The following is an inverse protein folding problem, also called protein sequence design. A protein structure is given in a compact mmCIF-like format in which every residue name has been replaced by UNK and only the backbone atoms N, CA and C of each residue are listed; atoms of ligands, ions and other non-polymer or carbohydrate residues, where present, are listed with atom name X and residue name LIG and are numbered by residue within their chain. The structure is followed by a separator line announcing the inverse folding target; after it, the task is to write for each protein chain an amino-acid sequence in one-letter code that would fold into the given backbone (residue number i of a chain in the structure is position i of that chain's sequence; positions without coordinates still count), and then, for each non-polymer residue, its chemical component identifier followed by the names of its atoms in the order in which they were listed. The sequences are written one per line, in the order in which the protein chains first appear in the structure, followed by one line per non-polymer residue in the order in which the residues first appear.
data_IF_377867579798
#
_entry.id   IF_377867579798
#
_cell.length_a   1.000
_cell.length_b   1.000
_cell.length_c   1.000
_cell.angle_alpha   90.00
_cell.angle_beta   90.00
_cell.angle_gamma   90.00
#
_symmetry.space_group_name_H-M   'P 1'
#
loop_
_entity.id
_entity.type
_entity.pdbx_description
1 polymer ?
#
# COMPACT_ATOMS: atom_id res chain seq x y z
N UNK A 1 -73.49 -22.29 -30.44
CA UNK A 1 -74.43 -20.80 -31.04
C UNK A 1 -73.61 -20.16 -31.49
N UNK A 2 -73.83 -19.68 -32.50
CA UNK A 2 -73.29 -19.12 -34.06
C UNK A 2 -71.92 -18.61 -33.81
N UNK A 3 -70.85 -18.88 -35.06
CA UNK A 3 -71.26 -18.43 -36.42
C UNK A 3 -70.65 -16.93 -36.83
N UNK A 4 -69.87 -16.38 -37.41
CA UNK A 4 -69.75 -17.09 -38.62
C UNK A 4 -68.65 -16.26 -39.96
N UNK A 5 -67.84 -17.06 -40.33
CA UNK A 5 -66.80 -16.11 -42.03
C UNK A 5 -67.72 -15.25 -42.75
N UNK A 6 -67.37 -14.57 -43.81
CA UNK A 6 -66.32 -14.50 -44.49
C UNK A 6 -65.65 -13.38 -44.77
N UNK A 7 -64.46 -13.65 -45.65
CA UNK A 7 -63.61 -12.96 -47.17
C UNK A 7 -64.05 -11.58 -47.88
N UNK A 8 -63.38 -10.75 -48.85
CA UNK A 8 -62.08 -11.25 -49.42
C UNK A 8 -61.41 -10.50 -50.50
N UNK A 9 -60.55 -10.28 -50.97
CA UNK A 9 -60.25 -9.50 -52.44
C UNK A 9 -58.62 -8.51 -51.86
N UNK A 10 -57.56 -8.14 -53.02
CA UNK A 10 -57.50 -8.18 -54.45
C UNK A 10 -55.73 -7.89 -54.67
N UNK A 11 -55.14 -8.67 -55.22
CA UNK A 11 -54.86 -8.81 -56.66
C UNK A 11 -53.70 -7.93 -57.06
N UNK A 12 -52.78 -8.13 -58.01
CA UNK A 12 -52.13 -7.37 -58.71
C UNK A 12 -50.26 -7.76 -58.49
N UNK A 13 -49.46 -7.88 -59.32
CA UNK A 13 -50.11 -8.16 -60.84
C UNK A 13 -48.15 -8.71 -61.73
N UNK A 14 -48.36 -9.65 -62.23
CA UNK A 14 -47.50 -10.24 -63.00
C UNK A 14 -46.42 -9.39 -63.46
N UNK A 15 -45.07 -9.22 -63.57
CA UNK A 15 -43.79 -10.25 -64.90
C UNK A 15 -43.87 -9.55 -65.87
N UNK A 16 -42.34 -9.49 -66.21
CA UNK A 16 -41.39 -9.88 -66.86
C UNK A 16 -41.25 -9.14 -68.42
N UNK A 17 -40.48 -8.69 -69.33
CA UNK A 17 -38.85 -9.13 -69.26
C UNK A 17 -37.89 -8.34 -70.22
N UNK A 18 -36.80 -8.43 -70.27
CA UNK A 18 -36.12 -8.75 -71.46
C UNK A 18 -35.52 -7.77 -72.37
N UNK A 19 -34.18 -7.07 -72.49
CA UNK A 19 -32.85 -7.06 -73.47
C UNK A 19 -33.14 -6.02 -74.90
N UNK A 20 -32.07 -5.48 -75.14
CA UNK A 20 -30.84 -5.27 -75.73
C UNK A 20 -30.51 -4.08 -76.58
N UNK A 21 -29.42 -3.50 -76.05
CA UNK A 21 -28.05 -3.21 -77.14
C UNK A 21 -28.48 -2.33 -78.36
N UNK A 22 -27.93 -1.12 -78.45
CA UNK A 22 -26.19 -1.01 -79.29
C UNK A 22 -26.36 0.84 -79.26
N UNK A 23 -24.65 0.82 -79.10
CA UNK A 23 -24.26 1.51 -80.23
C UNK A 23 -24.11 3.35 -80.09
N UNK A 24 -23.02 3.49 -79.89
CA UNK A 24 -22.25 4.90 -79.02
C UNK A 24 -22.17 6.18 -80.33
N UNK A 25 -21.53 7.44 -80.33
CA UNK A 25 -19.94 7.97 -79.63
C UNK A 25 -20.44 9.52 -79.06
N UNK A 26 -19.27 9.35 -78.28
CA UNK A 26 -19.15 10.92 -77.84
C UNK A 26 -18.13 11.19 -76.46
N UNK A 27 -16.92 11.31 -77.25
CA UNK A 27 -16.10 12.00 -76.15
C UNK A 27 -15.94 13.41 -76.14
N UNK A 28 -15.77 13.88 -74.54
CA UNK A 28 -15.69 14.64 -73.97
C UNK A 28 -14.47 14.43 -72.81
N UNK A 29 -13.21 15.03 -73.30
CA UNK A 29 -12.49 14.83 -72.39
C UNK A 29 -12.13 15.88 -71.32
N UNK A 30 -12.41 15.99 -70.19
CA UNK A 30 -12.37 16.99 -69.24
C UNK A 30 -11.75 16.99 -68.13
N UNK A 31 -10.18 16.93 -68.43
CA UNK A 31 -8.79 16.98 -67.39
C UNK A 31 -9.47 17.82 -66.13
N UNK A 32 -10.26 17.16 -64.90
CA UNK A 32 -10.34 17.65 -63.92
C UNK A 32 -9.04 17.35 -63.44
N UNK A 33 -8.11 18.13 -62.82
CA UNK A 33 -6.96 18.09 -62.13
C UNK A 33 -7.35 17.75 -60.54
N UNK A 34 -7.68 16.80 -59.88
CA UNK A 34 -7.50 16.57 -58.94
C UNK A 34 -6.11 16.92 -57.92
N UNK A 35 -6.35 17.64 -57.31
CA UNK A 35 -5.11 18.14 -56.31
C UNK A 35 -5.56 17.61 -55.32
N UNK A 36 -4.56 16.28 -54.47
CA UNK A 36 -4.77 15.73 -53.84
C UNK A 36 -3.61 16.26 -52.64
N UNK A 37 -4.16 17.46 -51.72
CA UNK A 37 -3.13 17.53 -50.15
C UNK A 37 -3.20 16.43 -49.90
N UNK A 38 -1.60 15.65 -50.24
CA UNK A 38 -1.62 15.21 -48.47
C UNK A 38 -1.58 15.63 -47.76
N UNK A 39 -2.31 15.68 -46.26
CA UNK A 39 -1.80 16.05 -44.81
C UNK A 39 -1.26 14.84 -44.53
N UNK A 40 0.15 15.33 -45.03
CA UNK A 40 1.17 14.89 -44.37
C UNK A 40 0.92 14.53 -42.17
N UNK A 41 0.15 13.62 -41.84
CA UNK A 41 0.08 13.13 -40.35
C UNK A 41 1.43 13.08 -39.93
N UNK A 42 1.59 14.56 -39.08
CA UNK A 42 3.10 14.30 -38.83
C UNK A 42 2.74 13.06 -37.33
N UNK A 43 3.86 12.30 -37.29
CA UNK A 43 3.96 11.18 -35.99
C UNK A 43 3.46 12.05 -34.66
N UNK A 44 2.15 11.71 -34.32
CA UNK A 44 1.90 12.36 -32.87
C UNK A 44 3.36 11.69 -31.57
N UNK A 45 3.86 12.98 -31.21
CA UNK A 45 4.78 12.86 -30.38
C UNK A 45 4.33 12.01 -29.44
N UNK A 46 5.03 10.69 -29.53
CA UNK A 46 5.28 9.90 -28.53
C UNK A 46 5.45 10.57 -27.28
N UNK A 47 4.90 10.69 -26.52
CA UNK A 47 4.93 11.17 -24.88
C UNK A 47 6.35 10.52 -24.76
N UNK A 48 7.20 11.33 -24.16
CA UNK A 48 8.57 11.06 -23.34
C UNK A 48 8.21 10.23 -22.28
N UNK A 49 8.61 8.62 -21.87
CA UNK A 49 8.03 7.96 -21.04
C UNK A 49 7.86 8.91 -19.51
N UNK A 50 6.54 8.69 -19.21
CA UNK A 50 6.82 9.40 -17.82
C UNK A 50 7.99 8.80 -17.08
N UNK A 51 8.01 10.32 -16.50
CA UNK A 51 9.72 10.02 -15.50
C UNK A 51 9.02 9.23 -13.52
N UNK A 52 9.36 8.13 -13.88
CA UNK A 52 9.17 7.59 -12.93
C UNK A 52 8.96 8.26 -11.70
N UNK A 53 7.68 8.33 -10.82
CA UNK A 53 7.19 9.23 -10.20
C UNK A 53 7.94 8.99 -8.69
N UNK A 54 9.18 9.92 -8.08
CA UNK A 54 9.70 10.13 -7.02
C UNK A 54 9.55 10.64 -6.00
N UNK A 55 8.83 9.45 -5.05
CA UNK A 55 7.42 9.90 -3.77
C UNK A 55 8.20 9.34 -2.20
N UNK A 56 8.15 10.63 -1.41
CA UNK A 56 8.58 10.56 -0.23
C UNK A 56 7.46 9.60 0.71
N UNK A 57 7.87 8.46 1.33
CA UNK A 57 7.39 7.69 1.68
C UNK A 57 8.11 7.49 3.45
N UNK A 58 6.78 7.67 4.18
CA UNK A 58 7.23 7.58 5.66
C UNK A 58 6.75 5.80 6.17
N UNK A 59 7.23 4.86 6.63
CA UNK A 59 6.68 4.12 8.00
C UNK A 59 7.09 4.06 9.09
N UNK A 60 5.80 4.05 10.14
CA UNK A 60 6.20 4.10 11.60
C UNK A 60 5.49 3.33 12.05
N UNK A 61 6.13 2.67 13.25
CA UNK A 61 5.32 1.60 14.13
C UNK A 61 5.15 3.02 15.04
N UNK A 62 3.23 2.81 15.49
CA UNK A 62 3.12 4.05 16.02
C UNK A 62 2.90 3.64 17.69
N UNK A 63 3.07 2.55 18.06
CA UNK A 63 2.82 1.32 19.47
C UNK A 63 1.79 1.83 20.14
N UNK A 64 0.34 1.88 19.16
CA UNK A 64 -0.65 2.44 19.81
C UNK A 64 -1.60 0.89 20.71
N UNK A 65 -0.65 0.29 21.13
CA UNK A 65 -1.57 -0.52 21.88
C UNK A 65 -2.64 -0.75 22.53
N UNK A 66 -3.90 -1.58 22.21
CA UNK A 66 -4.92 -1.49 23.31
C UNK A 66 -5.09 -0.79 24.55
N UNK A 67 -5.61 -0.07 24.45
CA UNK A 67 -5.64 0.56 25.72
C UNK A 67 -6.52 -0.28 27.04
N UNK A 68 -7.18 -1.13 26.48
CA UNK A 68 -7.94 -2.10 27.67
C UNK A 68 -7.19 -2.93 28.45
N UNK A 69 -5.96 -3.36 27.58
CA UNK A 69 -4.28 -4.24 28.11
C UNK A 69 -3.27 -3.26 28.55
N UNK A 70 -3.57 -2.11 27.89
CA UNK A 70 -2.35 -1.15 28.28
C UNK A 70 -2.45 0.03 28.20
N UNK A 71 -3.53 0.51 29.54
CA UNK A 71 -4.21 1.84 29.31
C UNK A 71 -3.03 3.02 29.80
N UNK A 72 -1.95 2.54 29.97
CA UNK A 72 -1.18 3.88 30.66
C UNK A 72 0.41 3.98 29.57
N UNK A 73 0.18 4.18 28.22
CA UNK A 73 1.07 4.20 27.47
C UNK A 73 0.97 5.58 26.61
N UNK A 74 0.29 6.47 27.24
CA UNK A 74 -0.16 7.99 26.63
C UNK A 74 -0.78 7.74 24.86
N UNK A 75 -1.52 6.75 24.26
CA UNK A 75 -1.91 6.18 23.68
C UNK A 75 -2.31 7.67 22.32
N UNK A 76 -3.16 8.67 23.24
CA UNK A 76 -4.20 9.17 23.03
C UNK A 76 -3.50 10.70 22.67
N UNK A 77 -2.52 10.79 23.81
CA UNK A 77 -1.16 12.02 23.96
C UNK A 77 -0.92 11.70 22.53
N UNK A 78 0.21 10.46 22.35
CA UNK A 78 0.55 10.33 20.89
C UNK A 78 0.09 10.26 19.68
N UNK A 79 -1.01 9.79 19.40
CA UNK A 79 -2.09 10.04 18.89
C UNK A 79 -1.96 11.33 18.27
N UNK A 80 -2.13 12.25 18.97
CA UNK A 80 -2.62 13.85 18.67
C UNK A 80 -0.88 14.00 18.41
N UNK A 81 0.14 13.69 18.59
CA UNK A 81 1.53 14.30 18.77
C UNK A 81 1.98 14.04 17.78
N UNK A 82 1.96 12.58 17.12
CA UNK A 82 2.42 11.85 15.71
C UNK A 82 2.10 12.55 14.65
N UNK A 83 0.34 13.11 14.10
CA UNK A 83 0.24 13.96 13.18
C UNK A 83 0.92 15.66 13.25
N UNK A 84 1.74 15.89 14.13
CA UNK A 84 1.97 17.18 14.30
C UNK A 84 3.63 16.95 14.01
N UNK A 85 4.37 15.95 14.37
CA UNK A 85 5.63 15.71 14.23
C UNK A 85 6.30 16.34 13.18
N UNK A 86 7.67 16.81 13.10
CA UNK A 86 8.13 17.42 11.61
C UNK A 86 7.94 15.80 10.75
N UNK A 87 8.83 14.65 11.14
CA UNK A 87 8.79 13.89 10.21
C UNK A 87 7.67 13.12 9.66
N UNK A 88 6.48 13.63 9.97
CA UNK A 88 5.23 13.08 9.49
C UNK A 88 4.70 14.10 8.67
N UNK A 89 5.87 15.40 8.52
CA UNK A 89 4.74 16.61 7.35
C UNK A 89 5.50 16.33 6.23
N UNK A 90 4.32 16.53 5.15
CA UNK A 90 5.50 16.61 3.58
C UNK A 90 5.87 15.28 2.66
N UNK A 91 5.15 14.48 3.29
CA UNK A 91 5.38 12.86 3.01
C UNK A 91 4.42 12.87 1.71
N UNK A 92 4.42 11.48 0.64
CA UNK A 92 3.24 11.36 -0.33
C UNK A 92 2.31 10.66 0.34
N UNK A 93 3.46 9.66 0.95
CA UNK A 93 2.73 8.48 1.66
C UNK A 93 3.29 8.29 3.44
N UNK A 94 2.43 7.59 4.10
CA UNK A 94 2.85 7.00 5.43
C UNK A 94 2.51 5.53 4.92
N UNK A 95 3.01 4.63 6.00
CA UNK A 95 2.36 3.48 6.38
C UNK A 95 2.70 3.53 7.82
N UNK A 96 1.62 3.19 8.54
CA UNK A 96 1.56 3.16 9.91
C UNK A 96 1.04 1.52 10.73
N UNK A 97 2.51 1.21 11.46
CA UNK A 97 2.00 0.02 11.98
C UNK A 97 1.59 0.12 13.60
N UNK A 98 0.77 -1.29 14.21
CA UNK A 98 0.71 -0.96 15.24
C UNK A 98 -0.39 0.06 15.52
N UNK A 99 -1.56 0.25 15.13
CA UNK A 99 -2.48 1.10 14.85
C UNK A 99 -3.58 0.32 15.39
N UNK A 100 -3.44 0.00 16.71
CA UNK A 100 -4.24 -1.12 17.45
C UNK A 100 -5.78 -0.47 18.07
N UNK A 101 -5.05 0.36 18.96
CA UNK A 101 -6.18 0.89 19.46
C UNK A 101 -7.15 1.90 18.46
N UNK A 102 -8.30 0.89 18.92
CA UNK A 102 -9.25 1.85 17.70
C UNK A 102 -9.62 3.32 17.61
N UNK A 103 -9.50 4.07 19.05
CA UNK A 103 -10.07 5.22 19.45
C UNK A 103 -8.66 6.19 18.93
N UNK A 104 -7.28 5.96 19.66
CA UNK A 104 -6.04 6.22 19.28
C UNK A 104 -5.86 6.17 17.76
N UNK A 105 -6.05 4.76 16.93
CA UNK A 105 -5.35 4.79 15.72
C UNK A 105 -6.72 5.74 14.80
N UNK A 106 -7.64 5.65 14.76
CA UNK A 106 -8.99 6.73 14.38
C UNK A 106 -8.56 8.07 14.64
N UNK A 107 -8.38 8.64 16.00
CA UNK A 107 -7.96 10.02 16.01
C UNK A 107 -6.84 10.68 14.92
N UNK A 108 -5.65 9.37 15.47
CA UNK A 108 -4.10 9.95 14.59
C UNK A 108 -4.57 10.14 12.76
N UNK A 109 -5.11 8.71 12.12
CA UNK A 109 -5.83 9.20 11.02
C UNK A 109 -6.94 10.30 10.87
N UNK A 110 -7.65 10.91 11.83
CA UNK A 110 -8.35 12.13 11.52
C UNK A 110 -7.46 13.49 11.54
N UNK A 111 -6.79 13.28 12.62
CA UNK A 111 -5.49 14.33 12.64
C UNK A 111 -4.96 13.87 11.64
N UNK A 112 -4.40 13.23 10.55
CA UNK A 112 -3.61 13.40 9.73
C UNK A 112 -4.56 13.74 8.10
N UNK A 113 -6.07 13.63 8.01
CA UNK A 113 -6.56 13.75 7.07
C UNK A 113 -6.11 15.20 6.19
N UNK A 114 -5.55 16.14 7.07
CA UNK A 114 -5.46 17.49 6.02
C UNK A 114 -4.45 17.48 5.48
N UNK A 115 -3.54 16.20 5.34
CA UNK A 115 -2.11 16.61 4.69
C UNK A 115 -2.36 15.28 3.80
N UNK A 116 -3.29 13.94 4.50
CA UNK A 116 -3.24 12.68 3.70
C UNK A 116 -5.00 12.33 3.47
N UNK A 117 -5.75 12.68 2.43
CA UNK A 117 -7.14 12.80 2.85
C UNK A 117 -7.08 11.40 2.04
N UNK A 118 -6.34 10.86 1.60
CA UNK A 118 -6.84 9.01 1.07
C UNK A 118 -6.42 8.21 1.49
N UNK A 119 -7.08 7.58 2.60
CA UNK A 119 -6.60 6.33 3.66
C UNK A 119 -6.77 4.87 3.65
N UNK A 120 -6.81 4.40 3.61
CA UNK A 120 -7.60 3.11 4.15
C UNK A 120 -7.80 2.37 5.46
N UNK A 121 -9.02 1.41 6.02
CA UNK A 121 -8.74 1.40 6.83
C UNK A 121 -7.79 0.59 7.58
N UNK A 122 -7.84 0.30 9.02
CA UNK A 122 -6.53 -0.59 9.74
C UNK A 122 -6.97 -1.84 9.17
N UNK A 123 -6.30 -2.68 8.92
CA UNK A 123 -5.80 -3.89 8.90
C UNK A 123 -6.46 -4.71 9.45
N UNK A 124 -7.52 -5.99 9.34
CA UNK A 124 -8.42 -6.91 9.96
C UNK A 124 -9.32 -6.51 10.76
N UNK A 125 -9.21 -4.90 11.04
CA UNK A 125 -10.83 -4.56 11.94
C UNK A 125 -11.72 -4.68 11.52
N UNK A 126 -12.06 -4.80 10.03
CA UNK A 126 -13.19 -5.38 9.30
C UNK A 126 -13.04 -5.83 7.73
N UNK A 127 -14.46 -6.11 7.26
CA UNK A 127 -13.99 -6.49 5.92
C UNK A 127 -14.45 -4.86 4.93
N UNK A 128 -14.89 -4.00 5.81
CA UNK A 128 -15.77 -2.76 5.06
C UNK A 128 -15.06 -1.33 4.85
N UNK A 129 -14.90 -0.72 3.87
CA UNK A 129 -14.46 0.04 3.46
C UNK A 129 -13.14 -0.64 2.60
N UNK A 130 -13.02 -1.91 2.32
CA UNK A 130 -11.84 -2.46 1.46
C UNK A 130 -12.43 -3.37 0.11
N UNK A 131 -11.78 -3.09 -0.80
CA UNK A 131 -12.37 -3.44 -2.34
C UNK A 131 -12.01 -4.74 -2.74
N UNK A 132 -11.44 -5.66 -1.56
CA UNK A 132 -10.72 -6.75 -1.46
C UNK A 132 -10.42 -7.33 0.03
N UNK A 133 -10.88 -8.12 0.50
CA UNK A 133 -10.06 -8.93 2.01
C UNK A 133 -9.96 -10.67 1.36
N UNK A 134 -8.28 -10.45 1.28
CA UNK A 134 -7.88 -11.96 0.95
C UNK A 134 -7.19 -12.71 2.61
N UNK A 135 -6.54 -13.84 2.19
CA UNK A 135 -6.03 -14.65 3.61
C UNK A 135 -6.54 -15.00 5.02
N UNK A 136 -5.95 -15.51 5.89
CA UNK A 136 -6.48 -15.89 6.69
C UNK A 136 -7.46 -14.59 7.84
N UNK A 137 -8.58 -13.67 6.97
CA UNK A 137 -8.85 -12.94 7.96
C UNK A 137 -9.74 -13.12 9.11
N UNK A 138 -9.55 -13.52 10.48
CA UNK A 138 -10.75 -13.87 11.60
C UNK A 138 -12.04 -12.42 11.60
N UNK A 139 -13.04 -13.08 11.52
CA UNK A 139 -14.39 -11.94 12.39
C UNK A 139 -13.75 -12.02 13.76
N UNK A 140 -13.15 -13.02 14.78
CA UNK A 140 -13.52 -13.38 16.03
C UNK A 140 -12.20 -13.22 16.76
N UNK A 141 -11.10 -13.04 16.05
CA UNK A 141 -10.03 -12.16 16.29
C UNK A 141 -10.17 -11.36 17.18
N UNK A 142 -9.51 -10.88 18.39
CA UNK A 142 -9.60 -10.27 19.08
C UNK A 142 -9.10 -9.00 18.94
N UNK A 143 -8.07 -8.80 17.87
CA UNK A 143 -6.86 -7.75 17.97
C UNK A 143 -7.07 -7.59 16.26
N UNK A 144 -7.06 -6.15 15.78
CA UNK A 144 -7.01 -6.05 14.36
C UNK A 144 -4.95 -6.43 13.71
N UNK A 145 -5.06 -6.29 12.61
CA UNK A 145 -3.59 -6.16 12.20
C UNK A 145 -2.64 -5.08 12.54
N UNK A 146 -3.21 -3.55 12.68
CA UNK A 146 -2.19 -2.90 13.39
C UNK A 146 -1.66 -1.66 12.03
N UNK A 147 -2.09 -2.04 10.69
CA UNK A 147 -1.56 -1.74 9.77
C UNK A 147 -2.38 -0.61 8.73
N UNK A 148 -2.42 0.61 8.63
CA UNK A 148 -3.03 1.72 7.70
C UNK A 148 -2.43 2.43 6.77
N UNK A 149 -2.69 2.69 5.49
CA UNK A 149 -1.62 3.50 4.89
C UNK A 149 -2.58 4.89 4.41
N UNK A 150 -1.72 6.06 4.89
CA UNK A 150 -2.12 7.64 4.51
C UNK A 150 -1.54 8.37 3.25
N UNK A 151 -2.55 8.79 2.36
CA UNK A 151 -1.76 8.99 1.15
C UNK A 151 -2.20 10.43 0.34
N UNK A 152 -1.57 11.51 0.08
CA UNK A 152 -1.58 12.51 -0.48
C UNK A 152 -2.15 12.30 -1.71
N UNK A 153 -1.94 11.47 -2.40
CA UNK A 153 -2.54 11.20 -4.06
C UNK A 153 -4.01 10.08 -3.67
N UNK A 154 -4.80 10.19 -4.37
CA UNK A 154 -6.03 9.67 -4.45
C UNK A 154 -5.76 8.29 -4.63
N UNK A 155 -6.33 7.41 -3.80
CA UNK A 155 -6.36 5.84 -3.56
C UNK A 155 -7.30 5.54 -4.58
N UNK A 156 -7.01 4.95 -5.83
CA UNK A 156 -8.30 4.33 -6.70
C UNK A 156 -8.49 2.74 -6.61
N UNK A 157 -7.57 2.09 -5.33
CA UNK A 157 -7.89 0.51 -5.12
C UNK A 157 -7.21 0.31 -4.47
N UNK A 158 -8.12 -0.64 -2.76
CA UNK A 158 -7.46 -1.00 -1.79
C UNK A 158 -7.72 -2.39 -1.14
N UNK A 159 -6.80 -3.35 -0.82
CA UNK A 159 -6.98 -4.52 -0.32
C UNK A 159 -6.57 -5.03 0.79
N UNK A 160 -6.57 -5.85 1.69
CA UNK A 160 -6.09 -5.87 2.60
C UNK A 160 -5.71 -7.20 2.95
N UNK A 161 -4.94 -8.34 2.89
CA UNK A 161 -4.64 -9.61 3.56
C UNK A 161 -4.28 -9.68 5.00
N UNK A 162 -4.85 -10.95 5.66
CA UNK A 162 -4.47 -11.11 6.68
C UNK A 162 -3.23 -12.71 6.49
N UNK A 163 -2.43 -12.92 6.82
CA UNK A 163 -1.34 -13.11 7.24
C UNK A 163 -1.85 -14.85 7.59
N UNK A 164 -1.88 -16.03 6.93
CA UNK A 164 -1.98 -17.56 7.77
C UNK A 164 -1.36 -17.63 8.49
N UNK A 165 0.51 -17.53 8.87
CA UNK A 165 1.12 -17.94 9.82
C UNK A 165 1.43 -16.61 10.78
N UNK A 166 1.70 -17.36 11.86
CA UNK A 166 2.32 -16.50 13.05
C UNK A 166 2.48 -17.39 14.16
N UNK A 167 2.89 -17.02 14.95
CA UNK A 167 3.09 -17.63 16.52
C UNK A 167 2.93 -16.38 17.44
N UNK A 168 3.28 -17.05 18.90
CA UNK A 168 3.54 -16.11 20.20
C UNK A 168 1.99 -15.23 20.01
N UNK A 169 1.99 -14.08 20.23
CA UNK A 169 0.93 -13.27 20.50
C UNK A 169 0.18 -12.64 19.26
N UNK A 170 0.82 -12.61 18.50
CA UNK A 170 0.79 -12.02 16.91
C UNK A 170 -0.33 -13.25 16.61
N UNK A 171 -0.18 -14.32 16.77
CA UNK A 171 -1.74 -15.71 16.41
C UNK A 171 -2.63 -14.89 16.36
N UNK A 172 -2.97 -14.25 17.84
CA UNK A 172 -4.61 -13.49 18.04
C UNK A 172 -4.37 -12.23 17.45
N UNK A 173 -3.82 -12.25 16.39
CA UNK A 173 -3.76 -10.73 15.71
C UNK A 173 -4.53 -11.15 14.65
N UNK A 174 -5.26 -10.20 13.62
CA UNK A 174 -5.08 -10.17 12.05
C UNK A 174 -4.05 -9.76 11.64
N UNK A 175 -3.20 -9.74 12.10
CA UNK A 175 -1.78 -8.87 11.57
C UNK A 175 -1.82 -9.30 9.58
N UNK A 176 -0.91 -8.82 9.08
CA UNK A 176 -1.57 -8.86 7.41
C UNK A 176 -0.55 -7.46 6.85
N UNK A 177 -1.07 -7.41 5.78
CA UNK A 177 -0.86 -5.97 4.87
C UNK A 177 -1.98 -5.51 4.39
N UNK A 178 -1.77 -4.08 4.15
CA UNK A 178 -2.68 -3.50 3.36
C UNK A 178 -1.85 -3.16 1.57
N UNK A 179 -2.67 -3.50 0.74
CA UNK A 179 -1.77 -2.95 -0.63
C UNK A 179 -2.97 -1.78 -1.16
N UNK A 180 -2.37 -0.98 -1.77
CA UNK A 180 -3.12 0.78 -2.63
C UNK A 180 -2.48 0.37 -3.88
N UNK A 181 -3.49 0.86 -4.85
CA UNK A 181 -3.34 1.74 -5.58
C UNK A 181 -3.36 2.94 -6.29
N UNK A 182 -1.86 3.97 -6.14
CA UNK A 182 -2.23 5.17 -6.06
C UNK A 182 -2.57 6.16 -7.50
N UNK A 183 -3.11 6.96 -8.18
CA UNK A 183 -3.14 7.77 -8.92
C UNK A 183 -1.65 9.14 -8.71
N UNK A 184 -1.14 9.14 -9.17
CA UNK A 184 0.32 10.14 -8.90
C UNK A 184 0.30 10.94 -10.36
N UNK A 185 -0.24 11.84 -10.93
CA UNK A 185 -0.47 12.78 -11.74
C UNK A 185 -0.54 11.84 -12.93
N UNK A 186 -1.61 10.59 -12.52
CA UNK A 186 -1.99 9.70 -14.04
C UNK A 186 -0.76 8.67 -14.09
N UNK A 187 0.04 8.60 -13.12
CA UNK A 187 0.33 7.22 -13.01
C UNK A 187 0.06 6.36 -11.65
N UNK A 188 0.20 5.25 -12.05
CA UNK A 188 -0.01 3.90 -11.12
C UNK A 188 1.25 3.63 -10.56
N UNK A 189 1.16 4.27 -8.94
CA UNK A 189 1.81 3.51 -8.04
C UNK A 189 1.02 2.10 -7.14
N UNK A 190 2.22 1.76 -6.70
CA UNK A 190 1.24 0.45 -5.37
C UNK A 190 2.49 0.44 -4.56
N UNK A 191 1.63 0.56 -3.40
CA UNK A 191 2.39 0.72 -2.12
C UNK A 191 1.43 -0.43 -1.39
N UNK A 192 2.38 -1.64 -0.34
CA UNK A 192 2.12 -2.55 0.02
C UNK A 192 2.82 -2.10 1.61
N UNK A 193 1.41 -1.82 2.53
CA UNK A 193 2.33 -1.51 4.06
C UNK A 193 1.53 -2.84 4.71
N UNK A 194 2.96 -3.49 5.34
CA UNK A 194 2.70 -4.48 6.82
C UNK A 194 3.43 -4.22 7.97
N UNK A 195 2.97 -5.15 8.90
CA UNK A 195 4.03 -5.31 10.04
C UNK A 195 4.18 -6.58 9.97
N UNK A 196 5.17 -7.80 9.84
CA UNK A 196 5.41 -8.80 9.95
C UNK A 196 5.25 -9.55 11.47
N UNK A 197 5.89 -11.01 11.63
CA UNK A 197 6.30 -11.45 12.70
C UNK A 197 7.28 -10.76 14.00
N UNK A 198 6.36 -10.13 14.89
CA UNK A 198 7.76 -10.23 15.95
C UNK A 198 7.89 -11.33 16.67
N UNK A 199 9.50 -10.99 17.04
CA UNK A 199 10.39 -11.90 17.72
C UNK A 199 9.79 -12.57 19.38
N UNK A 200 8.52 -12.74 19.53
CA UNK A 200 7.51 -12.69 20.93
C UNK A 200 8.15 -14.28 21.28
N UNK A 201 8.17 -14.07 22.64
CA UNK A 201 8.50 -15.06 23.48
C UNK A 201 7.76 -15.77 23.83
N UNK A 202 6.18 -16.20 23.38
CA UNK A 202 5.30 -17.45 23.23
C UNK A 202 5.81 -17.95 21.56
N UNK A 203 6.75 -17.76 20.58
CA UNK A 203 7.27 -18.81 19.79
C UNK A 203 7.76 -19.41 20.15
N UNK A 204 8.38 -20.42 19.66
CA UNK A 204 9.63 -21.35 19.80
C UNK A 204 10.85 -21.33 18.80
N UNK A 205 12.26 -21.29 19.85
CA UNK A 205 13.08 -20.93 18.99
C UNK A 205 13.30 -20.98 17.90
N UNK A 206 13.48 -19.68 17.02
CA UNK A 206 13.88 -20.01 15.39
C UNK A 206 12.24 -20.04 14.65
N UNK A 207 10.67 -20.13 15.50
CA UNK A 207 9.89 -20.37 14.75
C UNK A 207 9.35 -18.71 14.13
N UNK A 208 9.65 -17.40 14.75
CA UNK A 208 9.37 -16.66 14.26
C UNK A 208 10.17 -15.72 13.30
N UNK A 209 11.14 -16.16 13.40
CA UNK A 209 11.87 -16.25 11.59
C UNK A 209 11.33 -17.25 10.41
N UNK A 210 10.73 -18.46 11.02
CA UNK A 210 10.21 -19.11 9.76
C UNK A 210 8.81 -18.52 9.59
N UNK A 211 7.99 -17.79 10.37
CA UNK A 211 6.97 -17.26 10.04
C UNK A 211 6.81 -15.77 9.10
N UNK A 212 7.69 -15.43 9.42
CA UNK A 212 8.12 -14.23 8.44
C UNK A 212 8.60 -14.50 7.00
N UNK A 213 9.43 -15.46 7.04
CA UNK A 213 9.61 -16.57 5.95
C UNK A 213 8.35 -16.74 5.27
N UNK A 214 7.84 -16.92 5.45
CA UNK A 214 6.26 -17.27 5.39
C UNK A 214 5.37 -16.46 4.73
N UNK A 215 5.42 -15.78 5.68
CA UNK A 215 4.72 -13.96 5.55
C UNK A 215 5.65 -13.15 3.87
N UNK A 216 6.39 -12.84 4.08
CA UNK A 216 7.43 -12.43 3.02
C UNK A 216 7.09 -13.48 1.67
N UNK A 217 7.07 -14.72 1.28
CA UNK A 217 6.63 -15.32 0.34
C UNK A 217 4.87 -14.78 0.19
N UNK A 218 4.22 -15.03 1.23
CA UNK A 218 2.73 -14.42 0.98
C UNK A 218 2.26 -13.30 -0.17
N UNK A 219 3.19 -12.34 0.73
CA UNK A 219 3.98 -10.76 -0.27
C UNK A 219 4.16 -11.06 -1.86
N UNK A 220 5.20 -11.83 -2.04
CA UNK A 220 5.65 -11.88 -3.13
C UNK A 220 5.02 -12.98 -4.12
N UNK A 221 3.93 -13.91 -3.61
CA UNK A 221 3.16 -14.39 -4.34
C UNK A 221 1.59 -13.41 -4.78
N UNK A 222 0.95 -12.63 -3.31
CA UNK A 222 0.20 -11.86 -3.50
C UNK A 222 0.48 -10.58 -4.75
N UNK A 223 1.54 -10.12 -4.89
CA UNK A 223 1.85 -8.97 -5.60
C UNK A 223 2.36 -9.55 -7.17
N UNK A 224 2.92 -10.72 -7.44
CA UNK A 224 3.13 -11.07 -8.83
C UNK A 224 1.75 -12.10 -9.32
N UNK A 225 0.50 -11.96 -8.08
CA UNK A 225 -0.68 -12.45 -9.02
C UNK A 225 -1.53 -11.52 -9.41
N UNK A 226 -0.99 -9.80 -9.06
CA UNK A 226 -1.00 -9.02 -9.51
C UNK A 226 -0.85 -8.57 -11.10
N UNK A 227 0.24 -9.24 -11.29
CA UNK A 227 0.54 -9.08 -12.84
C UNK A 227 1.08 -7.55 -13.10
N UNK A 228 1.72 -6.62 -12.08
CA UNK A 228 1.92 -5.45 -12.19
C UNK A 228 3.07 -4.96 -13.46
N UNK A 229 2.57 -3.88 -14.33
CA UNK A 229 3.13 -3.47 -15.11
C UNK A 229 4.84 -3.17 -14.87
N UNK A 230 6.00 -3.96 -15.44
CA UNK A 230 6.95 -3.68 -14.81
C UNK A 230 7.73 -1.76 -14.86
N UNK A 231 7.06 -1.11 -15.59
CA UNK A 231 7.07 0.29 -15.90
C UNK A 231 6.35 0.82 -14.24
N UNK A 232 5.28 0.25 -13.60
CA UNK A 232 4.84 0.72 -12.56
C UNK A 232 5.69 0.07 -11.23
N UNK A 233 5.42 1.21 -9.99
CA UNK A 233 6.02 1.66 -9.23
C UNK A 233 5.65 0.21 -8.08
N UNK A 234 6.19 -0.51 -7.70
CA UNK A 234 5.65 -1.00 -6.44
C UNK A 234 6.50 -1.06 -5.45
N UNK A 235 6.20 -0.35 -4.01
CA UNK A 235 7.04 -0.17 -2.57
C UNK A 235 6.00 -0.66 -1.70
N UNK A 236 6.97 -1.38 -0.93
CA UNK A 236 6.87 -2.51 0.46
C UNK A 236 7.27 -1.94 1.49
N UNK A 237 6.59 -1.24 2.48
CA UNK A 237 7.10 -0.12 3.42
C UNK A 237 6.39 -1.09 4.93
N UNK A 238 7.18 -0.95 5.77
CA UNK A 238 7.00 -1.74 7.04
C UNK A 238 7.96 -1.98 8.18
N UNK A 239 7.58 -2.20 9.06
CA UNK A 239 7.87 -2.62 10.74
C UNK A 239 7.95 -4.41 9.45
N UNK A 240 9.46 -4.55 9.29
CA UNK A 240 9.38 -6.37 8.60
C UNK A 240 9.99 -7.14 10.42
N UNK A 241 10.37 -6.64 11.14
CA UNK A 241 10.73 -7.31 12.08
C UNK A 241 11.96 -8.28 12.11
N UNK A 242 13.18 -7.89 11.18
CA UNK A 242 14.28 -7.81 10.52
C UNK A 242 14.98 -7.31 10.64
N UNK A 243 16.36 -7.53 11.40
CA UNK A 243 17.23 -6.54 11.53
C UNK A 243 18.14 -6.94 10.24
N UNK A 244 18.28 -5.67 9.75
CA UNK A 244 19.17 -5.68 8.58
C UNK A 244 20.93 -5.68 8.93
N UNK A 245 21.18 -5.65 10.03
CA UNK A 245 22.53 -5.97 10.14
C UNK A 245 22.71 -7.88 10.66
N UNK A 246 21.62 -8.16 10.47
CA UNK A 246 21.43 -10.35 10.51
C UNK A 246 21.67 -10.59 8.94
N UNK A 247 22.04 -11.87 8.33
CA UNK A 247 21.86 -12.77 7.37
C UNK A 247 20.03 -12.73 6.88
N UNK A 248 19.23 -12.75 8.11
CA UNK A 248 17.80 -12.55 7.82
C UNK A 248 17.91 -11.88 6.53
N UNK A 249 17.78 -10.88 6.52
CA UNK A 249 17.79 -9.45 6.13
C UNK A 249 17.87 -9.80 4.30
N UNK A 250 18.58 -10.83 3.94
CA UNK A 250 18.93 -11.28 3.13
C UNK A 250 18.36 -11.95 2.14
N UNK A 251 17.85 -13.19 3.26
CA UNK A 251 16.36 -13.67 3.25
C UNK A 251 15.08 -13.08 3.08
N UNK A 252 15.01 -12.08 3.74
CA UNK A 252 13.59 -11.82 3.92
C UNK A 252 13.69 -10.76 2.31
N UNK A 253 14.98 -10.35 2.02
CA UNK A 253 15.03 -9.53 0.39
C UNK A 253 14.54 -10.50 -0.51
N UNK A 254 14.72 -12.25 -0.60
CA UNK A 254 14.60 -12.79 -1.29
C UNK A 254 13.35 -13.52 -1.17
N UNK A 255 12.95 -13.56 0.21
CA UNK A 255 11.44 -14.56 0.26
C UNK A 255 10.62 -12.99 -0.42
N UNK A 256 10.64 -12.12 -0.47
CA UNK A 256 9.36 -11.10 -0.70
C UNK A 256 9.76 -10.40 -2.24
N UNK A 257 10.70 -11.24 -2.76
CA UNK A 257 11.25 -10.29 -3.93
C UNK A 257 11.64 -9.01 -4.04
N UNK A 258 11.85 -8.42 -3.33
CA UNK A 258 12.68 -7.01 -2.60
C UNK A 258 13.80 -6.76 -3.04
N UNK A 259 13.93 -5.18 -3.48
CA UNK A 259 15.63 -5.09 -3.83
C UNK A 259 15.60 -4.13 -2.43
N UNK A 260 16.73 -4.30 -1.69
CA UNK A 260 17.34 -3.04 -0.68
C UNK A 260 17.38 -2.20 -1.11
N UNK A 261 17.46 -0.58 -0.59
CA UNK A 261 18.05 0.77 -0.19
C UNK A 261 19.28 0.66 -1.04
N UNK A 262 19.35 1.53 -1.56
CA UNK A 262 20.60 1.88 -2.00
C UNK A 262 21.52 2.61 -1.16
N UNK A 263 20.90 3.12 -0.29
CA UNK A 263 21.52 3.59 1.23
C UNK A 263 20.50 3.31 2.52
N UNK A 264 21.53 3.47 3.61
CA UNK A 264 20.86 3.60 4.63
C UNK A 264 21.45 5.19 5.15
N UNK A 265 20.50 5.78 6.13
CA UNK A 265 21.44 7.01 6.54
C UNK A 265 20.75 7.28 7.56
N UNK A 266 20.82 8.52 8.42
CA UNK A 266 20.63 8.84 9.29
C UNK A 266 20.76 8.10 10.72
N UNK A 267 20.18 7.50 11.69
CA UNK A 267 20.41 6.64 12.70
C UNK A 267 20.49 5.35 12.37
N UNK A 268 21.65 3.93 13.25
CA UNK A 268 21.69 3.23 12.60
C UNK A 268 20.68 1.73 12.99
N UNK A 269 20.04 2.59 13.92
CA UNK A 269 18.57 1.45 14.28
C UNK A 269 17.30 1.96 14.46
N UNK A 270 16.30 1.59 13.60
CA UNK A 270 15.09 1.90 13.98
C UNK A 270 14.28 1.34 15.27
N UNK A 271 14.98 0.66 16.06
CA UNK A 271 14.21 0.19 17.05
C UNK A 271 15.32 -0.16 18.58
N UNK A 272 16.16 1.20 18.90
CA UNK A 272 16.87 1.61 19.63
C UNK A 272 16.36 1.19 21.07
N UNK A 273 17.16 -0.18 21.85
CA UNK A 273 16.34 -0.13 23.27
C UNK A 273 18.05 0.59 24.28
N UNK A 274 18.49 1.65 23.82
CA UNK A 274 19.22 2.35 24.64
C UNK A 274 19.13 3.58 24.55
N UNK A 275 18.80 4.27 23.45
CA UNK A 275 18.48 5.80 23.40
C UNK A 275 17.03 5.93 22.72
N UNK A 276 15.74 5.03 22.74
CA UNK A 276 14.61 5.27 22.89
C UNK A 276 13.92 5.49 24.17
N UNK A 277 13.55 6.18 24.86
CA UNK A 277 13.05 5.84 26.03
C UNK A 277 11.76 5.47 26.31
N UNK A 278 11.47 4.80 25.41
CA UNK A 278 10.10 3.77 25.56
C UNK A 278 10.47 2.78 25.41
N UNK A 279 11.84 2.26 24.12
CA UNK A 279 11.86 0.99 24.23
C UNK A 279 12.85 0.46 24.73
N UNK A 280 14.03 1.45 25.79
CA UNK A 280 14.73 0.85 26.59
C UNK A 280 14.04 0.90 28.05
N UNK A 281 12.66 1.24 28.12
CA UNK A 281 12.05 0.65 29.34
C UNK A 281 11.61 -0.72 29.49
N UNK A 282 11.24 -0.71 27.55
CA UNK A 282 10.52 -2.21 27.88
C UNK A 282 10.75 -3.08 27.57
N UNK A 283 12.20 -3.19 27.20
CA UNK A 283 13.63 -3.95 26.45
C UNK A 283 15.10 -3.67 27.16
N UNK A 284 15.31 -3.12 27.96
CA UNK A 284 16.36 -2.82 28.96
C UNK A 284 17.63 -3.38 27.92
N UNK A 285 17.72 -5.20 28.24
CA UNK A 285 18.70 -6.13 28.27
C UNK A 285 18.61 -6.56 26.59
N UNK A 286 17.84 -6.61 25.79
CA UNK A 286 17.72 -6.60 24.35
C UNK A 286 18.45 -5.87 23.23
N UNK A 287 18.95 -6.52 22.45
CA UNK A 287 19.82 -5.60 21.62
C UNK A 287 18.98 -4.52 20.68
N UNK A 288 19.73 -3.75 19.92
CA UNK A 288 19.31 -2.83 19.23
C UNK A 288 19.44 -2.96 17.48
N UNK A 289 17.98 -2.75 16.93
CA UNK A 289 18.12 -3.39 15.68
C UNK A 289 17.73 -2.73 14.50
N UNK A 290 17.86 -3.06 13.50
CA UNK A 290 17.14 -1.84 12.11
C UNK A 290 16.22 -2.66 11.46
N UNK A 291 14.82 -2.51 12.00
CA UNK A 291 13.42 -3.24 11.17
C UNK A 291 12.55 -2.96 10.30
N UNK A 292 12.68 -1.34 10.46
CA UNK A 292 11.81 -0.46 9.27
C UNK A 292 12.06 -0.16 8.30
N UNK A 293 11.74 -0.63 6.93
CA UNK A 293 12.22 -0.56 5.74
C UNK A 293 10.61 0.23 4.91
N UNK A 294 11.60 0.72 3.84
CA UNK A 294 10.43 0.86 2.59
C UNK A 294 11.71 0.65 1.22
N UNK A 295 11.25 -0.15 0.58
CA UNK A 295 12.09 -1.20 -0.65
C UNK A 295 10.96 -1.03 -1.76
N UNK A 296 11.23 -1.82 -2.35
CA UNK A 296 10.87 -1.51 -3.93
C UNK A 296 10.75 -3.77 -4.06
N UNK A 297 9.79 -3.84 -5.11
CA UNK A 297 9.63 -4.41 -5.57
C UNK A 297 10.51 -5.11 -6.59
N UNK A 298 11.83 -6.35 -7.05
CA UNK A 298 12.58 -6.37 -8.00
C UNK A 298 11.72 -6.82 -9.27
N UNK A 299 12.66 -5.97 -10.16
CA UNK A 299 12.00 -5.97 -11.58
C UNK A 299 10.83 -4.90 -12.20
N UNK A 300 10.21 -4.58 -10.95
CA UNK A 300 9.35 -2.88 -11.29
C UNK A 300 10.71 -1.87 -11.34
N UNK A 301 9.69 -0.55 -11.99
CA UNK A 301 10.81 0.65 -11.92
C UNK A 301 10.94 0.93 -10.63
N UNK A 302 11.79 1.82 -10.19
CA UNK A 302 12.11 2.62 -9.24
C UNK A 302 12.57 3.71 -9.53
N UNK A 303 12.92 4.90 -8.63
CA UNK A 303 14.25 5.65 -8.42
C UNK A 303 15.39 4.74 -8.56
N UNK A 304 16.20 5.96 -9.17
CA UNK A 304 17.57 5.75 -8.62
C UNK A 304 18.34 6.20 -7.50
N UNK A 305 19.14 5.49 -6.78
CA UNK A 305 19.65 6.35 -5.13
C UNK A 305 18.82 6.47 -4.68
N UNK A 306 17.72 5.35 -4.05
CA UNK A 306 16.73 5.45 -3.25
C UNK A 306 17.22 5.25 -1.82
N UNK A 307 17.15 5.88 -1.11
CA UNK A 307 17.76 5.95 0.68
C UNK A 307 16.73 5.45 1.35
N UNK A 308 17.13 4.71 2.53
CA UNK A 308 16.14 5.08 3.41
C UNK A 308 16.65 5.40 5.12
N UNK A 309 15.94 6.64 5.37
CA UNK A 309 16.50 7.63 6.30
C UNK A 309 16.25 7.27 7.90
N UNK A 310 16.62 6.89 8.66
CA UNK A 310 16.06 6.54 10.56
C UNK A 310 16.52 7.94 10.64
N UNK A 311 15.25 8.25 11.23
CA UNK A 311 14.77 9.72 12.08
C UNK A 311 15.23 9.28 13.17
N UNK A 312 16.44 9.98 14.06
CA UNK A 312 16.25 9.90 15.40
C UNK A 312 15.66 10.65 16.34
N UNK A 313 14.29 10.32 16.31
CA UNK A 313 13.34 10.91 16.84
C UNK A 313 13.20 11.64 18.14
N UNK A 314 12.60 12.78 18.65
CA UNK A 314 12.54 12.89 20.09
C UNK A 314 11.12 13.97 19.95
N UNK A 315 10.83 14.13 20.75
CA UNK A 315 9.57 14.69 21.58
C UNK A 315 9.89 15.67 22.54
N UNK A 316 9.09 16.51 22.96
CA UNK A 316 8.63 16.93 24.01
C UNK A 316 8.65 16.46 24.95
N UNK A 317 8.76 16.37 26.43
CA UNK A 317 8.54 15.27 27.66
C UNK A 317 7.16 14.97 27.71
N UNK A 318 6.66 13.90 27.76
CA UNK A 318 5.19 13.40 28.41
C UNK A 318 5.36 12.50 29.47
N UNK A 319 4.45 12.45 30.21
CA UNK A 319 4.55 11.35 31.81
C UNK A 319 3.20 10.67 31.93
N UNK A 320 2.88 9.69 31.85
CA UNK A 320 1.97 8.78 32.34
C UNK A 320 2.32 7.76 33.68
N UNK A 321 0.82 8.00 34.22
CA UNK A 321 1.10 6.71 35.53
C UNK A 321 0.79 5.94 35.67
N UNK A 322 1.57 4.55 35.97
CA UNK A 322 0.90 3.24 36.41
C UNK A 322 1.45 3.29 37.63
N UNK A 323 0.23 2.28 38.51
CA UNK A 323 0.54 1.91 39.75
C UNK A 323 1.30 2.70 40.71
N UNK A 324 0.85 4.08 40.77
CA UNK A 324 1.07 5.50 41.64
C UNK A 324 2.66 5.74 41.44
N UNK A 325 3.32 5.11 39.95
CA UNK A 325 4.35 5.94 39.75
C UNK A 325 4.65 6.43 38.43
N UNK A 326 5.17 7.61 38.54
CA UNK A 326 4.98 8.89 36.91
C UNK A 326 6.28 8.43 36.21
N UNK A 327 5.91 8.10 35.15
CA UNK A 327 7.43 7.70 34.21
C UNK A 327 7.31 8.63 33.20
N UNK A 328 8.05 9.32 32.62
CA UNK A 328 8.74 9.89 31.82
C UNK A 328 8.86 9.73 29.95
N UNK A 329 8.54 9.80 29.68
CA UNK A 329 9.11 9.81 28.43
C UNK A 329 9.47 10.76 27.36
N UNK A 330 10.52 10.68 25.93
CA UNK A 330 10.53 11.80 25.09
C UNK A 330 10.48 11.20 23.33
N UNK A 331 10.21 9.97 23.46
CA UNK A 331 9.72 9.58 22.06
C UNK A 331 8.36 9.28 21.90
N UNK A 332 7.75 9.34 20.47
CA UNK A 332 6.33 9.15 20.46
C UNK A 332 6.11 7.57 19.90
N UNK A 333 7.05 6.36 20.01
CA UNK A 333 7.14 5.13 19.77
C UNK A 333 7.79 4.21 20.58
N UNK A 334 8.25 3.58 20.39
CA UNK A 334 9.72 2.46 20.75
C UNK A 334 10.28 2.75 19.44
N UNK A 335 10.00 2.63 18.75
CA UNK A 335 10.73 2.85 16.99
C UNK A 335 10.54 4.22 16.29
N UNK A 336 11.89 4.47 15.88
CA UNK A 336 11.94 5.65 14.91
C UNK A 336 11.05 5.43 13.41
N UNK A 337 11.01 6.62 13.32
CA UNK A 337 10.04 6.65 11.82
C UNK A 337 11.50 6.27 10.89
N UNK A 338 11.05 5.54 9.71
CA UNK A 338 11.87 5.52 8.62
C UNK A 338 11.44 6.40 7.31
N UNK A 339 12.12 7.48 6.81
CA UNK A 339 11.82 7.86 5.42
C UNK A 339 12.42 7.20 4.10
N UNK A 340 11.86 7.22 3.25
CA UNK A 340 11.69 6.25 2.02
C UNK A 340 12.03 7.70 0.84
N UNK A 341 13.15 8.08 0.20
CA UNK A 341 13.21 9.04 -0.62
C UNK A 341 14.60 9.15 -1.93
#
# INVERSE_FOLDING_TARGET
MCGARPIPHTSTGVHVTFAALRRAPGAALSLALAAATLAATAPAASAAPAETPRLKVLTYNAFLFSKTLYPNWGQDHRAKAIPAAPFFQGQDVVVLQEAFDNSASDALKANAAGQYPHQTPVVGRSKSGWDATGGSYSATTPEDGGVTILSKWPIVHKEQYVYKDACGADWWSNKGFAYTVLDVNGSRVHVLGTHAQSTDPGCSAGEAAQMRSRQFKAIDAFLDAKRIPADEQVIVAGDMNVDSHTPEYGTMLADAGLVGADALTGHPYSFDTALNSIASERYPDDPRENLDHVLFRAGNARPADWTNHVVLEKSAPWTVSSWGTSYTYTNLSDHYPVTGF
#
